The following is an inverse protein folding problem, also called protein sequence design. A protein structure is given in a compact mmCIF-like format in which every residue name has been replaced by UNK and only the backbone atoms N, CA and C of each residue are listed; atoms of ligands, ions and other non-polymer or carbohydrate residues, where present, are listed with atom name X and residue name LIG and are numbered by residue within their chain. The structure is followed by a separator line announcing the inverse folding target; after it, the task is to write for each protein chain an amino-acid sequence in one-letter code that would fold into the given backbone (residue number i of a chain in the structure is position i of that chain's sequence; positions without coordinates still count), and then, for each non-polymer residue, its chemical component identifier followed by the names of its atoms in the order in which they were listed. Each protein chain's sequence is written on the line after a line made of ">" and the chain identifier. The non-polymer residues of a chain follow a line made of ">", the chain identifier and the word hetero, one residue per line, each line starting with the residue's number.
data_IF_149857666621
#
_entry.id   IF_149857666621
#
_cell.length_a   1.000
_cell.length_b   1.000
_cell.length_c   1.000
_cell.angle_alpha   90.00
_cell.angle_beta   90.00
_cell.angle_gamma   90.00
#
_symmetry.space_group_name_H-M   'P 1'
#
loop_
_entity.id
_entity.type
_entity.pdbx_description
1 polymer ?
#
# COMPACT_ATOMS: atom_id res chain seq x y z
N UNK A 1 -6.17 9.24 6.75
CA UNK A 1 -6.19 9.89 7.61
C UNK A 1 -4.59 9.61 7.68
N UNK A 2 -3.63 10.15 6.77
CA UNK A 2 -1.99 9.87 7.04
C UNK A 2 -1.72 11.17 7.09
N UNK A 3 -2.33 12.27 7.30
CA UNK A 3 -2.43 13.94 7.54
C UNK A 3 -1.35 14.28 8.49
N UNK A 4 -0.22 13.54 9.16
CA UNK A 4 0.00 14.12 10.11
C UNK A 4 1.54 13.65 9.73
N UNK A 5 2.17 12.94 9.19
CA UNK A 5 3.41 12.66 8.45
C UNK A 5 3.97 13.51 7.79
N UNK A 6 5.33 13.61 8.08
CA UNK A 6 6.11 14.91 7.60
C UNK A 6 5.91 14.75 6.30
N UNK A 7 5.98 13.88 5.32
CA UNK A 7 6.05 13.75 3.93
C UNK A 7 4.96 12.91 3.27
N UNK A 8 4.92 13.19 2.01
CA UNK A 8 3.37 12.87 1.59
C UNK A 8 3.46 11.34 1.19
N UNK A 9 4.68 11.14 0.72
CA UNK A 9 4.90 9.97 0.10
C UNK A 9 5.69 8.79 1.08
N UNK A 10 5.04 8.91 2.56
CA UNK A 10 5.74 8.49 3.37
C UNK A 10 4.99 6.89 3.79
N UNK A 11 5.96 6.02 3.21
CA UNK A 11 5.65 4.62 3.51
C UNK A 11 5.30 3.69 4.41
N UNK A 12 5.61 4.54 6.03
CA UNK A 12 5.36 4.09 6.82
C UNK A 12 6.45 3.05 7.57
N UNK A 13 8.04 3.48 6.68
CA UNK A 13 8.56 2.05 6.90
C UNK A 13 9.58 2.18 8.03
N UNK A 14 10.78 3.09 7.78
CA UNK A 14 11.72 4.09 8.79
C UNK A 14 11.87 5.12 8.05
N UNK A 15 10.79 5.76 7.85
CA UNK A 15 11.13 7.66 7.40
C UNK A 15 11.43 8.23 8.50
N UNK A 16 12.26 9.80 8.45
CA UNK A 16 12.17 10.17 9.77
C UNK A 16 10.60 10.88 9.99
N UNK A 17 10.22 11.71 10.47
CA UNK A 17 8.97 12.10 10.98
C UNK A 17 7.89 11.90 10.33
N UNK A 18 7.90 10.24 10.46
CA UNK A 18 6.72 9.38 10.40
C UNK A 18 5.62 9.19 11.38
N UNK A 19 4.42 9.70 11.33
CA UNK A 19 3.92 9.87 12.37
C UNK A 19 3.35 8.39 12.71
N UNK A 20 2.86 7.37 11.99
CA UNK A 20 2.78 6.55 12.62
C UNK A 20 3.71 5.26 13.25
N UNK A 21 5.05 5.68 12.43
CA UNK A 21 6.28 5.09 13.59
C UNK A 21 6.33 5.73 15.63
N UNK A 22 6.22 7.16 15.36
CA UNK A 22 5.73 7.91 16.32
C UNK A 22 4.89 7.10 17.10
N UNK A 23 3.41 6.71 16.75
CA UNK A 23 2.20 6.21 17.41
C UNK A 23 2.42 4.68 18.28
N UNK A 24 3.78 4.23 17.15
CA UNK A 24 4.43 2.61 17.60
C UNK A 24 5.06 3.30 18.93
N UNK A 25 5.98 4.05 18.52
CA UNK A 25 6.98 4.22 19.92
C UNK A 25 6.12 4.62 20.93
N UNK A 26 5.10 5.55 20.83
CA UNK A 26 4.35 6.03 21.76
C UNK A 26 3.41 4.48 22.38
N UNK A 27 3.33 3.78 21.51
CA UNK A 27 2.26 2.52 22.09
C UNK A 27 1.18 2.73 21.89
N UNK A 28 0.94 3.70 21.02
CA UNK A 28 -0.92 3.67 20.61
C UNK A 28 -1.30 3.10 19.44
N UNK A 29 -0.35 1.92 18.82
CA UNK A 29 -0.53 1.41 17.99
C UNK A 29 0.66 0.01 18.35
N UNK A 30 0.01 -1.10 17.90
CA UNK A 30 0.88 -2.35 18.32
C UNK A 30 1.82 -2.54 16.74
N UNK A 31 2.65 -2.77 17.38
CA UNK A 31 3.57 -3.54 16.19
C UNK A 31 3.21 -4.63 15.53
N UNK A 32 2.36 -5.88 15.86
CA UNK A 32 1.63 -6.81 15.02
C UNK A 32 0.81 -5.81 14.12
N UNK A 33 -0.21 -4.82 14.62
CA UNK A 33 -1.09 -3.84 13.68
C UNK A 33 -0.14 -3.07 11.92
N UNK A 34 1.08 -2.86 12.71
CA UNK A 34 1.55 -2.34 11.60
C UNK A 34 2.24 -3.25 10.68
N UNK A 35 2.84 -4.76 10.99
CA UNK A 35 3.21 -5.50 10.37
C UNK A 35 2.07 -6.32 9.63
N UNK A 36 1.10 -6.63 10.04
CA UNK A 36 -0.27 -7.00 9.31
C UNK A 36 -0.82 -5.72 8.25
N UNK A 37 -0.87 -4.30 8.63
CA UNK A 37 -0.36 -3.24 7.59
C UNK A 37 0.17 -3.35 6.21
N UNK A 38 1.33 -3.55 6.43
CA UNK A 38 2.50 -3.55 5.71
C UNK A 38 2.46 -4.96 4.54
N UNK A 39 1.70 -5.89 5.64
CA UNK A 39 1.24 -7.31 4.53
C UNK A 39 0.23 -7.03 3.78
N UNK A 40 -0.74 -6.53 4.03
CA UNK A 40 -1.79 -5.93 3.44
C UNK A 40 -1.31 -5.09 2.19
N UNK A 41 -1.06 -4.04 2.40
CA UNK A 41 -0.66 -3.13 1.19
C UNK A 41 0.95 -3.83 0.47
N UNK A 42 1.77 -5.09 0.74
CA UNK A 42 2.43 -5.59 -0.60
C UNK A 42 1.42 -6.71 -1.25
N UNK A 43 0.51 -7.58 -0.32
CA UNK A 43 -0.77 -8.16 -1.22
C UNK A 43 -1.54 -7.05 -2.30
N UNK A 44 -1.66 -5.95 -1.59
CA UNK A 44 -2.39 -4.95 -3.05
C UNK A 44 -1.57 -4.44 -4.20
N UNK A 45 -0.26 -3.96 -4.07
CA UNK A 45 0.51 -4.29 -4.79
C UNK A 45 0.80 -5.15 -5.82
N UNK A 46 1.00 -6.20 -4.77
CA UNK A 46 0.71 -7.99 -5.95
C UNK A 46 -0.29 -8.03 -7.38
N UNK A 47 -1.46 -7.17 -6.15
CA UNK A 47 -2.94 -7.48 -7.12
C UNK A 47 -2.82 -6.11 -8.00
N UNK A 48 -2.97 -5.40 -8.10
CA UNK A 48 -2.52 -3.98 -9.20
C UNK A 48 -1.41 -4.13 -10.34
N UNK A 49 -0.33 -5.22 -9.69
CA UNK A 49 0.42 -5.22 -11.04
C UNK A 49 -0.01 -6.88 -12.13
N UNK A 50 -0.66 -7.41 -11.52
CA UNK A 50 -1.33 -8.70 -11.91
C UNK A 50 -2.83 -7.61 -12.93
N UNK A 51 -3.21 -7.34 -11.90
CA UNK A 51 -4.57 -6.69 -13.04
C UNK A 51 -3.93 -5.53 -14.35
N UNK A 52 -3.14 -4.62 -13.82
CA UNK A 52 -2.66 -4.53 -14.70
C UNK A 52 -1.67 -5.08 -16.27
N UNK A 53 -0.89 -6.10 -15.86
CA UNK A 53 -0.78 -7.30 -16.92
C UNK A 53 -1.84 -7.72 -17.76
N UNK A 54 -2.66 -7.72 -17.09
CA UNK A 54 -4.08 -8.40 -17.18
C UNK A 54 -4.64 -7.44 -18.37
N UNK A 55 -4.59 -5.80 -18.24
CA UNK A 55 -5.52 -4.70 -18.91
C UNK A 55 -4.55 -4.81 -20.35
N UNK A 56 -2.98 -4.73 -20.27
CA UNK A 56 -2.07 -4.68 -21.18
C UNK A 56 -2.42 -5.85 -22.33
N UNK A 57 -2.53 -7.42 -21.57
CA UNK A 57 -2.99 -8.57 -22.12
C UNK A 57 -4.13 -8.43 -23.47
N UNK A 58 -5.55 -7.61 -22.44
CA UNK A 58 -6.33 -7.65 -23.22
C UNK A 58 -6.37 -6.57 -24.10
N UNK A 59 -5.93 -5.57 -24.19
CA UNK A 59 -5.46 -4.67 -25.17
C UNK A 59 -4.84 -5.21 -26.20
N UNK A 60 -3.71 -6.16 -26.37
CA UNK A 60 -3.20 -6.33 -27.03
C UNK A 60 -3.88 -7.94 -27.51
N UNK A 61 -5.09 -8.32 -27.27
CA UNK A 61 -6.12 -9.54 -27.91
C UNK A 61 -7.35 -8.70 -28.19
N UNK A 62 -6.98 -7.32 -28.36
CA UNK A 62 -8.46 -6.60 -28.78
C UNK A 62 -9.85 -7.30 -28.28
N UNK A 63 -10.17 -8.23 -27.20
CA UNK A 63 -10.88 -8.85 -26.61
C UNK A 63 -11.41 -8.05 -25.82
N UNK A 64 -12.63 -6.77 -26.42
CA UNK A 64 -13.60 -6.31 -25.34
C UNK A 64 -14.43 -7.22 -24.61
N UNK A 65 -14.94 -6.91 -23.58
CA UNK A 65 -15.97 -7.44 -22.32
C UNK A 65 -16.54 -8.24 -23.01
N UNK A 66 -17.61 -9.36 -23.21
CA UNK A 66 -18.96 -9.47 -23.67
C UNK A 66 -19.77 -8.98 -22.42
N UNK A 67 -20.72 -7.75 -22.52
CA UNK A 67 -21.70 -7.62 -21.84
C UNK A 67 -23.06 -8.16 -21.69
#
# INVERSE_FOLDING_TARGET
>A
VTSECQFSDCFHDNEPGCAVLARLEAGSISRERLESWRRLRDEMAELDDLLEAQARKRERTGRAPRN
#
